data_IF_689234053396
#
_entry.id   IF_689234053396
#
_cell.length_a   1.000
_cell.length_b   1.000
_cell.length_c   1.000
_cell.angle_alpha   90.00
_cell.angle_beta   90.00
_cell.angle_gamma   90.00
#
_symmetry.space_group_name_H-M   'P 1'
#
loop_
_entity.id
_entity.type
_entity.pdbx_description
1 polymer ?
#
# COMPACT_ATOMS: atom_id res chain seq x y z
N UNK A 1 3.99 24.51 -4.02
CA UNK A 1 5.19 25.02 -3.09
C UNK A 1 4.40 25.38 -1.51
N UNK A 2 4.78 24.62 -0.42
CA UNK A 2 3.94 25.32 0.81
C UNK A 2 4.95 26.37 1.11
N UNK A 3 4.25 27.37 2.00
CA UNK A 3 4.75 28.78 2.61
C UNK A 3 4.45 28.54 4.28
N UNK A 4 5.44 29.08 4.70
CA UNK A 4 5.39 28.95 6.61
C UNK A 4 4.74 30.90 6.59
N UNK A 5 3.88 30.66 7.29
CA UNK A 5 3.72 32.37 7.90
C UNK A 5 4.20 32.59 9.21
N UNK A 6 5.25 33.26 8.68
CA UNK A 6 6.38 34.06 10.06
C UNK A 6 5.83 34.26 11.50
N UNK A 7 4.43 35.05 11.08
CA UNK A 7 3.82 35.00 13.02
C UNK A 7 3.53 34.21 13.82
N UNK A 8 2.65 33.34 13.55
CA UNK A 8 1.96 32.27 13.54
C UNK A 8 3.07 30.71 13.10
N UNK A 9 4.05 30.46 12.41
CA UNK A 9 4.60 29.63 12.60
C UNK A 9 3.74 28.21 11.43
N UNK A 10 2.44 28.56 11.20
CA UNK A 10 1.62 27.50 10.52
C UNK A 10 1.89 27.73 8.81
N UNK A 11 1.60 26.76 8.72
CA UNK A 11 2.43 25.84 6.94
C UNK A 11 0.92 25.95 6.52
N UNK A 12 1.24 27.10 5.30
CA UNK A 12 0.23 27.35 4.47
C UNK A 12 0.27 27.22 2.93
N UNK A 13 -0.41 26.70 2.26
CA UNK A 13 -0.51 26.63 1.05
C UNK A 13 -1.22 27.48 0.13
N UNK A 14 -0.43 28.60 -1.19
CA UNK A 14 -1.09 29.64 -1.56
C UNK A 14 -2.58 29.06 -2.81
N UNK A 15 -3.59 29.59 -2.47
CA UNK A 15 -4.32 29.09 -3.39
C UNK A 15 -4.67 30.22 -4.50
N UNK A 16 -4.73 31.56 -4.23
CA UNK A 16 -4.28 32.27 -5.36
C UNK A 16 -3.83 33.34 -4.73
N UNK A 17 -3.32 34.92 -5.56
CA UNK A 17 -2.38 35.82 -5.69
C UNK A 17 -3.96 36.77 -6.42
N UNK A 18 -3.66 37.96 -5.85
CA UNK A 18 -3.88 39.12 -5.53
C UNK A 18 -3.38 40.64 -5.86
N UNK A 19 -3.60 41.20 -6.26
CA UNK A 19 -2.94 42.93 -6.36
C UNK A 19 -1.69 42.68 -6.89
N UNK A 20 -1.19 41.86 -8.21
CA UNK A 20 0.30 41.93 -9.00
C UNK A 20 1.03 40.89 -7.52
N UNK A 21 1.06 40.18 -7.09
CA UNK A 21 1.22 39.56 -6.02
C UNK A 21 2.00 40.33 -5.07
N UNK A 22 1.02 41.02 -4.46
CA UNK A 22 1.66 41.85 -2.98
C UNK A 22 0.30 40.83 -2.01
N UNK A 23 -0.98 40.29 -1.84
CA UNK A 23 -1.12 39.50 -1.54
C UNK A 23 -1.13 38.25 -1.86
N UNK A 24 -1.70 36.89 -1.19
CA UNK A 24 -2.12 35.78 -1.04
C UNK A 24 -3.10 35.41 -0.59
N UNK A 25 -4.13 34.37 -1.13
CA UNK A 25 -4.98 33.48 -0.28
C UNK A 25 -4.68 32.81 -0.44
N UNK A 26 -4.20 32.25 1.35
CA UNK A 26 -3.74 30.61 2.05
C UNK A 26 -4.60 30.26 2.85
N UNK A 27 -4.40 29.05 2.19
CA UNK A 27 -5.17 27.62 3.09
C UNK A 27 -3.84 27.19 4.09
N UNK A 28 -4.22 27.17 5.25
CA UNK A 28 -3.69 26.05 6.44
C UNK A 28 -4.08 25.15 6.16
N UNK A 29 -2.94 24.11 7.10
CA UNK A 29 -3.73 22.68 7.32
C UNK A 29 -5.20 22.29 7.87
N UNK A 30 -5.77 23.50 8.57
CA UNK A 30 -6.81 22.79 9.13
C UNK A 30 -7.83 23.58 8.32
N UNK A 31 -7.25 23.86 6.67
CA UNK A 31 -8.46 23.72 5.47
C UNK A 31 -8.88 25.05 5.28
N UNK A 32 -8.74 26.61 6.93
CA UNK A 32 -9.05 27.15 6.89
C UNK A 32 -8.16 28.54 5.58
N UNK A 33 -9.07 29.26 5.21
CA UNK A 33 -8.65 30.79 4.11
C UNK A 33 -8.65 31.55 4.80
N UNK A 34 -7.36 32.06 4.48
CA UNK A 34 -7.25 33.62 4.99
C UNK A 34 -6.43 34.31 3.90
N UNK A 35 -6.51 35.68 4.02
CA UNK A 35 -5.28 36.76 3.13
C UNK A 35 -4.20 36.97 4.06
N UNK A 36 -3.10 36.77 3.47
CA UNK A 36 -1.47 37.00 4.17
C UNK A 36 -0.53 37.99 3.11
N UNK A 37 0.40 38.53 3.86
CA UNK A 37 0.66 39.69 2.62
C UNK A 37 1.96 39.00 2.06
N UNK A 38 2.72 39.06 1.44
CA UNK A 38 3.79 38.57 0.91
C UNK A 38 4.85 38.70 1.59
N UNK A 39 5.41 39.49 3.10
CA UNK A 39 5.95 39.60 3.46
C UNK A 39 6.17 38.92 4.29
N UNK A 40 5.00 38.15 4.98
CA UNK A 40 4.62 37.75 5.91
C UNK A 40 4.65 36.28 5.35
N UNK A 41 4.78 36.19 4.59
CA UNK A 41 5.09 34.65 3.91
C UNK A 41 6.56 34.05 3.38
N UNK A 42 7.34 33.05 4.20
CA UNK A 42 8.37 32.59 3.78
C UNK A 42 8.37 31.33 3.16
N UNK A 43 8.79 31.07 1.52
CA UNK A 43 8.73 29.90 1.22
C UNK A 43 9.53 28.85 1.95
N UNK A 44 9.03 27.10 2.47
CA UNK A 44 9.39 26.48 3.26
C UNK A 44 10.32 25.52 2.10
N UNK A 45 11.38 25.51 2.26
CA UNK A 45 11.90 24.74 1.61
C UNK A 45 12.07 23.43 1.54
N UNK A 46 12.03 22.93 3.52
CA UNK A 46 12.50 21.79 3.89
C UNK A 46 11.09 21.17 3.43
N UNK A 47 9.91 21.50 3.46
CA UNK A 47 8.50 21.07 3.36
C UNK A 47 8.43 20.87 1.47
N UNK A 48 9.32 21.48 0.90
CA UNK A 48 9.25 21.05 -0.23
C UNK A 48 10.07 20.31 -0.99
N UNK A 49 11.16 19.73 0.00
CA UNK A 49 10.98 18.57 -0.76
C UNK A 49 9.96 17.75 -0.63
N UNK A 50 9.43 17.35 -1.96
CA UNK A 50 8.47 16.45 -1.89
C UNK A 50 9.50 14.91 -1.19
N UNK A 51 8.35 14.35 -0.10
CA UNK A 51 8.13 13.09 0.78
C UNK A 51 8.17 12.49 -0.86
N UNK A 52 9.23 11.63 -1.27
CA UNK A 52 8.93 10.81 -2.61
C UNK A 52 7.73 9.99 -2.09
N UNK A 53 6.35 10.37 -2.79
CA UNK A 53 5.03 9.76 -2.72
C UNK A 53 5.66 8.65 -2.66
N UNK A 54 5.67 7.73 -2.02
CA UNK A 54 5.18 5.76 -2.38
C UNK A 54 4.67 5.71 -3.24
N UNK A 55 6.07 5.82 -4.70
CA UNK A 55 5.09 5.41 -5.87
C UNK A 55 4.81 3.92 -5.86
N UNK A 56 3.51 3.76 -5.79
CA UNK A 56 2.56 3.02 -5.85
C UNK A 56 3.09 3.13 -7.41
N UNK A 57 4.82 2.17 -7.73
CA UNK A 57 4.80 2.04 -8.76
C UNK A 57 4.22 0.53 -8.98
N UNK A 58 3.66 0.27 -10.10
CA UNK A 58 2.94 -1.19 -10.94
C UNK A 58 4.60 -1.09 -11.60
N UNK A 59 5.27 -2.12 -10.08
CA UNK A 59 6.46 -2.86 -10.69
C UNK A 59 5.67 -4.13 -10.74
N UNK A 60 5.17 -4.17 -11.54
CA UNK A 60 4.67 -5.90 -11.96
C UNK A 60 5.73 -6.60 -13.28
N UNK A 61 6.29 -5.72 -13.70
CA UNK A 61 7.23 -6.14 -15.09
C UNK A 61 8.29 -6.33 -14.14
N UNK A 62 9.30 -7.57 -14.56
CA UNK A 62 10.39 -7.45 -14.57
C UNK A 62 11.20 -7.52 -13.17
N UNK A 63 11.09 -8.60 -12.33
CA UNK A 63 12.43 -8.74 -11.40
C UNK A 63 12.49 -10.20 -11.04
N UNK A 64 13.62 -10.78 -11.91
CA UNK A 64 13.73 -12.47 -11.94
C UNK A 64 13.46 -12.97 -10.77
N UNK A 65 13.26 -14.04 -10.54
CA UNK A 65 12.79 -15.16 -9.37
C UNK A 65 13.60 -14.81 -8.24
N UNK A 66 13.09 -13.87 -7.46
CA UNK A 66 13.49 -13.70 -6.04
C UNK A 66 13.84 -15.13 -5.10
N UNK A 67 14.45 -15.69 -4.59
CA UNK A 67 14.61 -16.80 -3.93
C UNK A 67 14.79 -16.66 -2.60
N UNK A 68 13.31 -16.06 -2.28
CA UNK A 68 13.57 -15.32 -1.11
C UNK A 68 13.57 -16.21 -0.41
N UNK A 69 14.48 -16.37 1.04
CA UNK A 69 14.83 -16.65 1.89
C UNK A 69 13.48 -17.55 2.40
N UNK A 70 13.73 -19.20 2.77
CA UNK A 70 12.70 -20.00 3.96
C UNK A 70 11.94 -18.83 4.69
N UNK A 71 12.20 -18.31 5.40
CA UNK A 71 11.06 -17.88 6.65
C UNK A 71 10.21 -16.81 6.11
N UNK A 72 10.27 -16.28 4.62
CA UNK A 72 9.41 -15.11 4.37
C UNK A 72 8.02 -16.42 3.83
N UNK A 73 8.11 -17.52 3.50
CA UNK A 73 6.79 -18.48 3.28
C UNK A 73 5.45 -18.05 3.82
N UNK A 74 4.36 -17.76 2.72
CA UNK A 74 3.19 -17.57 3.30
C UNK A 74 2.29 -18.91 4.10
N UNK A 75 2.60 -18.65 5.28
CA UNK A 75 1.79 -20.07 6.28
C UNK A 75 0.06 -19.69 5.74
N UNK A 76 -0.40 -21.02 4.85
CA UNK A 76 -1.77 -20.72 4.68
C UNK A 76 -2.73 -21.00 5.87
N UNK A 77 -2.28 -22.03 6.68
CA UNK A 77 -3.23 -21.49 8.02
C UNK A 77 -3.04 -20.73 8.57
N UNK A 78 -1.97 -19.57 8.51
CA UNK A 78 -2.34 -18.20 9.67
C UNK A 78 -2.85 -17.23 8.86
N UNK A 79 -2.72 -17.14 7.31
CA UNK A 79 -3.08 -16.20 6.57
C UNK A 79 -4.37 -16.26 6.98
N UNK A 80 -4.58 -14.77 5.44
CA UNK A 80 -6.21 -14.53 5.72
C UNK A 80 -6.48 -14.51 4.32
N UNK A 81 -7.75 -14.51 3.90
CA UNK A 81 -8.01 -14.88 2.55
C UNK A 81 -7.33 -13.77 1.22
N UNK A 82 -7.57 -12.52 1.75
CA UNK A 82 -6.48 -11.49 1.01
C UNK A 82 -5.55 -11.67 0.66
N UNK A 83 -4.76 -12.23 1.57
CA UNK A 83 -2.95 -12.15 1.77
C UNK A 83 -2.27 -13.82 0.82
N UNK A 84 -3.27 -14.42 1.01
CA UNK A 84 -3.37 -15.79 0.23
C UNK A 84 -3.92 -14.95 -1.44
N UNK A 85 -4.84 -14.56 -1.64
CA UNK A 85 -5.04 -14.05 -3.33
C UNK A 85 -3.66 -13.17 -3.37
N UNK A 86 -3.30 -12.09 -2.83
CA UNK A 86 -2.25 -11.45 -2.99
C UNK A 86 -0.77 -11.92 -2.84
N UNK A 87 -0.56 -12.59 -2.47
CA UNK A 87 0.59 -13.77 -2.35
C UNK A 87 0.63 -14.80 -3.65
N UNK A 88 -0.25 -15.24 -3.52
CA UNK A 88 -0.60 -16.25 -5.20
C UNK A 88 -0.90 -15.88 -6.29
N UNK A 89 -0.15 -15.70 -7.39
CA UNK A 89 -0.68 -15.01 -8.50
C UNK A 89 -1.12 -16.27 -9.23
N UNK A 90 -2.28 -15.59 -9.41
CA UNK A 90 -3.65 -16.58 -10.42
C UNK A 90 -4.51 -17.64 -8.97
N UNK A 91 -4.62 -17.24 -7.69
CA UNK A 91 -5.62 -17.37 -6.81
C UNK A 91 -6.65 -15.72 -7.00
N UNK A 92 -7.92 -15.54 -7.30
CA UNK A 92 -8.96 -14.31 -6.72
C UNK A 92 -9.12 -14.34 -4.83
N UNK A 93 -9.92 -13.90 -4.42
CA UNK A 93 -10.27 -13.57 -3.32
C UNK A 93 -10.95 -14.97 -3.05
N UNK A 94 -12.37 -14.65 -3.98
CA UNK A 94 -13.10 -15.84 -4.26
C UNK A 94 -12.54 -17.42 -3.65
N UNK A 95 -11.22 -17.68 -4.69
CA UNK A 95 -10.62 -18.76 -4.43
C UNK A 95 -9.87 -18.67 -3.03
N UNK A 96 -9.04 -17.74 -2.75
CA UNK A 96 -8.79 -17.59 -1.24
C UNK A 96 -9.80 -17.74 -0.19
N UNK A 97 -11.10 -17.40 -0.12
CA UNK A 97 -12.42 -17.74 1.01
C UNK A 97 -12.37 -19.35 0.89
N UNK A 98 -12.05 -19.72 -0.96
CA UNK A 98 -12.58 -21.18 -1.29
C UNK A 98 -11.49 -22.62 -0.36
N UNK A 99 -10.28 -21.65 -0.38
CA UNK A 99 -9.25 -22.15 0.39
C UNK A 99 -9.53 -22.09 2.20
N UNK A 100 -9.86 -21.33 3.22
CA UNK A 100 -10.43 -20.85 3.94
C UNK A 100 -11.55 -22.10 4.81
N UNK A 101 -12.36 -22.07 3.54
CA UNK A 101 -13.92 -23.08 3.85
C UNK A 101 -13.57 -24.11 3.80
N UNK A 102 -12.35 -25.13 2.92
CA UNK A 102 -11.52 -26.17 2.68
C UNK A 102 -10.63 -26.35 4.61
N UNK A 103 -10.34 -25.11 4.47
CA UNK A 103 -9.78 -25.35 6.01
C UNK A 103 -10.45 -25.82 7.49
N UNK A 104 -11.86 -24.90 6.97
CA UNK A 104 -12.38 -25.35 7.83
C UNK A 104 -13.41 -26.86 7.91
N UNK A 105 -13.02 -26.90 6.72
CA UNK A 105 -13.77 -28.71 6.58
C UNK A 105 -12.93 -29.87 6.47
N UNK A 106 -11.34 -29.50 7.34
CA UNK A 106 -10.69 -30.54 7.48
C UNK A 106 -10.84 -30.79 9.08
N UNK A 107 -10.48 -31.85 9.61
CA UNK A 107 -10.24 -32.21 10.92
C UNK A 107 -9.14 -31.52 11.42
N UNK A 108 -9.08 -30.80 12.16
CA UNK A 108 -8.12 -29.96 13.21
C UNK A 108 -8.44 -28.42 12.20
N UNK A 109 -9.37 -27.87 11.45
CA UNK A 109 -9.22 -26.82 11.11
C UNK A 109 -7.99 -26.12 9.98
N UNK A 110 -7.28 -27.19 9.86
CA UNK A 110 -5.76 -26.75 9.56
C UNK A 110 -5.36 -27.38 8.43
N UNK A 111 -4.26 -26.81 7.38
CA UNK A 111 -3.61 -28.36 6.42
C UNK A 111 -2.73 -28.60 7.20
N UNK A 112 -2.65 -30.12 6.77
CA UNK A 112 -1.49 -30.94 7.16
C UNK A 112 -0.93 -30.96 6.03
N UNK A 113 -0.75 -31.13 4.76
CA UNK A 113 -0.31 -31.21 3.79
C UNK A 113 -0.47 -30.43 2.76
N UNK A 114 0.34 -29.61 1.87
CA UNK A 114 -0.23 -28.58 0.49
C UNK A 114 -0.79 -29.82 -0.64
N UNK A 115 -0.59 -31.04 -0.48
CA UNK A 115 -1.66 -31.82 -1.43
C UNK A 115 -3.14 -31.72 -1.22
N UNK A 116 -3.77 -31.29 0.00
CA UNK A 116 -5.32 -30.81 0.36
C UNK A 116 -5.48 -30.16 -0.09
N UNK A 117 -4.23 -28.47 -0.87
CA UNK A 117 -5.16 -27.16 -1.50
C UNK A 117 -5.16 -27.90 -2.66
N UNK A 118 -5.23 -29.28 -3.63
CA UNK A 118 -4.97 -29.52 -4.98
C UNK A 118 -6.38 -30.09 -5.09
N UNK A 119 -7.06 -30.11 -4.07
CA UNK A 119 -8.53 -30.33 -4.11
C UNK A 119 -9.32 -29.28 -5.04
N UNK A 120 -9.10 -28.45 -4.55
CA UNK A 120 -9.29 -26.49 -5.30
C UNK A 120 -8.60 -26.64 -6.99
N UNK A 121 -9.79 -27.21 -7.99
CA UNK A 121 -9.37 -27.93 -9.63
C UNK A 121 -9.27 -26.09 -9.97
N UNK A 122 -9.68 -24.79 -9.30
CA UNK A 122 -9.63 -23.70 -9.92
C UNK A 122 -8.56 -22.86 -9.55
N UNK A 123 -7.13 -23.52 -8.98
CA UNK A 123 -6.13 -23.14 -8.94
C UNK A 123 -5.29 -23.84 -9.15
N UNK A 124 -4.00 -23.35 -10.73
CA UNK A 124 -2.62 -23.81 -10.38
C UNK A 124 -1.45 -24.29 -8.88
N UNK A 125 -1.71 -24.91 -8.57
CA UNK A 125 -0.89 -25.46 -8.04
C UNK A 125 0.17 -25.83 -7.88
N UNK A 126 0.73 -26.59 -8.67
CA UNK A 126 1.73 -26.67 -9.07
C UNK A 126 2.53 -25.55 -9.66
N UNK A 127 2.48 -24.09 -10.31
CA UNK A 127 2.82 -23.16 -10.16
C UNK A 127 3.35 -22.66 -8.72
N UNK A 128 2.07 -22.49 -7.97
CA UNK A 128 2.33 -22.04 -6.43
C UNK A 128 3.60 -22.91 -5.76
N UNK A 129 3.53 -24.34 -5.58
CA UNK A 129 4.46 -24.97 -5.24
C UNK A 129 5.79 -25.12 -5.60
N UNK A 130 5.79 -25.03 -7.06
CA UNK A 130 7.15 -24.24 -7.82
C UNK A 130 7.98 -23.08 -8.05
N UNK A 131 6.96 -22.06 -7.11
CA UNK A 131 7.65 -21.05 -6.76
C UNK A 131 7.57 -20.53 -5.09
N UNK A 132 7.36 -21.73 -4.63
CA UNK A 132 7.99 -22.27 -2.99
C UNK A 132 7.35 -20.67 -1.86
N UNK A 133 6.04 -20.31 -2.85
CA UNK A 133 5.29 -19.13 -1.83
C UNK A 133 5.17 -19.64 -0.65
N UNK A 134 4.69 -20.96 0.07
CA UNK A 134 3.41 -20.86 0.63
C UNK A 134 3.61 -22.25 1.50
N UNK A 135 3.26 -22.32 2.84
CA UNK A 135 3.70 -23.44 3.74
C UNK A 135 2.37 -23.53 4.05
N UNK A 136 2.04 -24.91 5.18
CA UNK A 136 1.18 -25.40 5.90
C UNK A 136 1.45 -24.71 7.05
#
# INVERSE_FOLDING_TARGET
MLYQHRKTGARVKVVSEWDNGDWFMVEDQDGRLYTAYKTELTPDEVATKKVATLQVKDKAAQEEPRVFPPETRLNINTATPQMIADHIKGIGVKTAREIKDLQMSLSGEKFNSLEQLRQIKRVDWDAVLAADLVRV
#
